data_IF_087205082974
#
_entry.id   IF_087205082974
#
_cell.length_a   1.000
_cell.length_b   1.000
_cell.length_c   1.000
_cell.angle_alpha   90.00
_cell.angle_beta   90.00
_cell.angle_gamma   90.00
#
_symmetry.space_group_name_H-M   'P 1'
#
loop_
_entity.id
_entity.type
_entity.pdbx_description
1 polymer ?
#
# COMPACT_ATOMS: atom_id res chain seq x y z
N UNK A 1 -12.70 -21.99 -16.18
CA UNK A 1 -12.25 -21.00 -14.98
C UNK A 1 -11.64 -21.51 -13.87
N UNK A 2 -10.44 -21.84 -13.75
CA UNK A 2 -9.23 -22.71 -13.11
C UNK A 2 -9.92 -22.15 -11.04
N UNK A 3 -10.52 -22.91 -10.79
CA UNK A 3 -10.82 -22.32 -9.51
C UNK A 3 -9.38 -22.38 -8.37
N UNK A 4 -8.80 -21.79 -7.77
CA UNK A 4 -8.11 -21.79 -6.68
C UNK A 4 -8.43 -22.65 -6.10
N UNK A 5 -7.55 -23.52 -5.13
CA UNK A 5 -7.69 -23.86 -3.80
C UNK A 5 -8.21 -23.04 -2.71
N UNK A 6 -9.35 -23.10 -1.68
CA UNK A 6 -9.63 -22.49 -0.64
C UNK A 6 -8.64 -22.09 -0.06
N UNK A 7 -7.36 -22.90 0.14
CA UNK A 7 -6.03 -22.11 0.97
C UNK A 7 -5.41 -21.41 -0.17
N UNK A 8 -4.83 -21.21 -1.31
CA UNK A 8 -4.62 -20.65 -2.48
C UNK A 8 -5.54 -19.18 -2.33
N UNK A 9 -6.41 -19.21 -2.92
CA UNK A 9 -7.37 -17.94 -2.65
C UNK A 9 -7.20 -17.31 -1.14
N UNK A 10 -7.40 -17.63 -0.38
CA UNK A 10 -6.98 -17.22 1.06
C UNK A 10 -5.55 -16.35 1.33
N UNK A 11 -4.64 -17.23 0.63
CA UNK A 11 -3.44 -16.23 0.32
C UNK A 11 -3.09 -15.06 -0.77
N UNK A 12 -4.16 -15.54 -2.19
CA UNK A 12 -3.71 -14.33 -2.44
C UNK A 12 -4.80 -12.96 -2.16
N UNK A 13 -5.45 -13.38 -1.68
CA UNK A 13 -6.88 -12.28 -0.82
C UNK A 13 -5.52 -11.58 -0.17
N UNK A 14 -5.28 -11.96 0.71
CA UNK A 14 -4.43 -11.22 1.78
C UNK A 14 -3.52 -10.61 0.98
N UNK A 15 -2.17 -11.17 0.12
CA UNK A 15 -1.32 -10.42 -0.62
C UNK A 15 -2.30 -9.28 -1.80
N UNK A 16 -3.42 -9.82 -1.83
CA UNK A 16 -3.84 -8.69 -3.12
C UNK A 16 -4.47 -7.30 -2.14
N UNK A 17 -4.34 -7.51 -1.00
CA UNK A 17 -4.89 -6.48 -0.04
C UNK A 17 -3.26 -5.76 0.73
N UNK A 18 -1.95 -6.34 0.09
CA UNK A 18 -1.12 -5.94 0.27
C UNK A 18 0.12 -6.14 1.47
N UNK A 19 -0.65 -6.93 2.04
CA UNK A 19 -0.02 -7.99 3.21
C UNK A 19 1.53 -8.72 2.93
N UNK A 20 2.18 -8.60 3.29
CA UNK A 20 3.60 -9.49 3.12
C UNK A 20 3.74 -10.71 3.19
N UNK A 21 4.24 -11.24 3.13
CA UNK A 21 4.79 -12.92 2.60
C UNK A 21 4.82 -13.57 3.87
N UNK A 22 5.61 -12.38 5.37
CA UNK A 22 5.97 -12.72 6.61
C UNK A 22 4.42 -12.03 7.61
N UNK A 23 3.61 -11.68 7.12
CA UNK A 23 2.64 -11.01 7.70
C UNK A 23 1.24 -12.35 7.21
N UNK A 24 1.12 -12.94 6.22
CA UNK A 24 0.81 -13.48 5.33
C UNK A 24 0.89 -15.05 6.43
N UNK A 25 1.88 -15.27 6.56
CA UNK A 25 2.28 -16.49 7.51
C UNK A 25 2.14 -16.24 8.68
N UNK A 26 2.41 -15.39 9.41
CA UNK A 26 1.40 -15.02 10.76
C UNK A 26 0.43 -15.27 11.03
N UNK A 27 -0.79 -14.96 9.71
CA UNK A 27 -1.99 -15.09 9.99
C UNK A 27 -2.35 -15.79 9.90
N UNK A 28 -1.93 -16.88 9.15
CA UNK A 28 -2.26 -17.74 9.00
C UNK A 28 -1.58 -19.16 9.67
N UNK A 29 -0.95 -19.16 10.06
CA UNK A 29 -0.04 -19.70 10.82
C UNK A 29 1.17 -21.07 10.46
N UNK A 30 1.68 -20.50 9.15
CA UNK A 30 2.40 -20.87 8.50
C UNK A 30 3.31 -20.70 8.12
N UNK A 31 4.39 -21.61 7.55
CA UNK A 31 5.91 -21.64 7.54
C UNK A 31 6.03 -19.92 6.17
N UNK A 32 6.76 -19.77 6.35
CA UNK A 32 7.23 -18.39 4.85
C UNK A 32 7.51 -19.32 4.08
N UNK A 33 8.08 -20.46 4.18
CA UNK A 33 8.46 -21.35 2.90
C UNK A 33 7.34 -21.61 2.15
N UNK A 34 6.19 -22.52 3.22
CA UNK A 34 4.68 -22.71 2.61
C UNK A 34 4.17 -21.66 2.34
N UNK A 35 4.12 -20.52 2.02
CA UNK A 35 3.58 -19.36 1.68
C UNK A 35 4.24 -19.17 0.11
N UNK A 36 5.72 -19.56 0.47
CA UNK A 36 6.62 -19.47 -0.93
C UNK A 36 6.10 -20.24 -2.12
N UNK A 37 5.79 -21.47 -1.37
CA UNK A 37 5.65 -22.56 -2.11
C UNK A 37 4.18 -22.26 -2.72
N UNK A 38 3.18 -21.97 -1.87
CA UNK A 38 1.48 -21.94 -2.47
C UNK A 38 1.70 -20.90 -3.79
N UNK A 39 2.55 -19.83 -3.50
CA UNK A 39 2.50 -18.76 -4.47
C UNK A 39 3.40 -19.35 -5.62
N UNK A 40 4.53 -20.28 -5.63
CA UNK A 40 4.71 -20.29 -7.04
C UNK A 40 3.56 -21.54 -7.47
N UNK A 41 2.94 -22.09 -6.87
CA UNK A 41 1.56 -22.97 -7.08
C UNK A 41 0.58 -22.12 -8.27
N UNK A 42 0.65 -21.39 -6.87
CA UNK A 42 -0.73 -19.92 -7.88
C UNK A 42 0.04 -19.37 -8.60
N UNK A 43 1.44 -18.74 -9.27
CA UNK A 43 2.17 -18.53 -10.22
C UNK A 43 1.71 -18.95 -11.25
N UNK A 44 2.03 -20.60 -11.32
CA UNK A 44 1.95 -21.66 -12.37
C UNK A 44 0.55 -22.16 -12.72
N UNK A 45 -0.52 -21.75 -11.91
CA UNK A 45 -1.53 -21.76 -12.52
C UNK A 45 -2.16 -20.88 -13.20
N UNK A 46 -1.98 -19.32 -12.72
CA UNK A 46 -2.36 -18.56 -13.34
C UNK A 46 -1.48 -17.51 -14.81
N UNK A 47 -0.41 -18.16 -14.83
CA UNK A 47 0.95 -17.96 -15.76
C UNK A 47 1.23 -16.87 -15.79
N UNK A 48 1.02 -16.25 -14.48
CA UNK A 48 1.24 -14.62 -13.79
C UNK A 48 3.04 -14.77 -13.81
N UNK A 49 4.10 -13.92 -13.27
CA UNK A 49 5.52 -13.26 -12.96
C UNK A 49 5.27 -13.00 -11.73
N UNK A 50 4.61 -11.76 -11.36
CA UNK A 50 4.36 -10.67 -10.44
C UNK A 50 3.30 -10.72 -10.06
N UNK A 51 3.86 -10.26 -8.53
CA UNK A 51 2.65 -9.99 -7.46
C UNK A 51 1.72 -9.17 -7.46
N UNK A 52 2.18 -7.91 -8.24
CA UNK A 52 1.32 -7.08 -9.27
C UNK A 52 0.18 -7.72 -9.80
N UNK A 53 0.79 -8.48 -11.22
CA UNK A 53 -0.55 -9.02 -12.23
C UNK A 53 -1.17 -9.86 -11.05
N UNK A 54 -0.37 -10.68 -9.77
CA UNK A 54 -1.83 -11.29 -8.91
C UNK A 54 -3.12 -10.99 -8.18
N UNK A 55 -2.36 -9.85 -8.13
CA UNK A 55 -3.24 -8.34 -7.34
C UNK A 55 -4.50 -8.12 -8.15
N UNK A 56 -4.25 -7.56 -9.21
CA UNK A 56 -4.54 -7.58 -10.32
C UNK A 56 -5.74 -7.93 -11.06
N UNK A 57 -5.64 -9.71 -10.91
CA UNK A 57 -6.50 -10.87 -11.15
C UNK A 57 -7.22 -10.96 -10.06
N UNK A 58 -6.70 -11.19 -8.78
CA UNK A 58 -8.08 -11.17 -7.90
C UNK A 58 -8.86 -10.50 -7.44
N UNK A 59 -8.43 -8.63 -7.86
CA UNK A 59 -9.45 -7.82 -7.69
C UNK A 59 -10.70 -7.92 -8.94
N UNK A 60 -9.93 -8.07 -10.17
CA UNK A 60 -10.66 -8.50 -11.33
C UNK A 60 -11.80 -9.79 -11.10
N UNK A 61 -11.22 -10.98 -10.36
CA UNK A 61 -12.29 -12.11 -9.89
C UNK A 61 -13.12 -11.81 -8.61
N UNK A 62 -12.77 -11.58 -7.52
CA UNK A 62 -13.60 -10.75 -6.27
C UNK A 62 -14.19 -9.78 -7.12
N UNK A 63 -14.10 -8.45 -7.01
CA UNK A 63 -15.47 -7.65 -7.92
C UNK A 63 -15.82 -8.03 -9.00
N UNK A 64 -16.86 -8.93 -9.72
CA UNK A 64 -17.71 -8.78 -10.42
C UNK A 64 -18.46 -8.11 -11.14
N UNK A 65 -17.45 -6.69 -10.69
CA UNK A 65 -18.04 -5.41 -11.41
C UNK A 65 -17.03 -4.80 -11.69
N UNK A 66 -17.27 -4.87 -13.70
CA UNK A 66 -16.58 -4.29 -14.52
C UNK A 66 -15.11 -3.38 -14.42
N UNK A 67 -14.02 -3.45 -14.14
CA UNK A 67 -12.91 -3.24 -14.28
C UNK A 67 -12.28 -2.44 -14.93
N UNK A 68 -13.08 -2.95 -16.05
CA UNK A 68 -12.55 -1.96 -17.34
C UNK A 68 -11.97 -0.86 -16.62
N UNK A 69 -11.14 -0.43 -17.10
CA UNK A 69 -9.75 0.18 -17.50
C UNK A 69 -9.79 1.82 -17.12
N UNK A 70 -10.99 2.44 -16.57
CA UNK A 70 -11.62 3.56 -16.83
C UNK A 70 -10.83 4.59 -15.69
N UNK A 71 -9.95 5.31 -16.50
CA UNK A 71 -9.61 6.58 -15.25
C UNK A 71 -10.78 7.22 -14.99
N UNK A 72 -11.94 7.00 -15.06
CA UNK A 72 -13.11 7.42 -14.62
C UNK A 72 -13.23 7.25 -13.13
N UNK A 73 -13.10 5.97 -13.21
CA UNK A 73 -13.23 5.59 -11.16
C UNK A 73 -12.45 6.28 -10.77
N UNK A 74 -10.86 6.32 -10.78
CA UNK A 74 -9.55 6.85 -9.79
C UNK A 74 -9.90 7.87 -10.03
N UNK A 75 -10.35 9.16 -10.92
CA UNK A 75 -10.70 10.19 -11.11
C UNK A 75 -11.84 10.58 -10.13
N UNK A 76 -12.80 9.91 -10.30
CA UNK A 76 -13.84 10.19 -9.19
C UNK A 76 -13.34 10.04 -7.94
N UNK A 77 -12.50 8.71 -7.19
CA UNK A 77 -12.22 9.21 -6.05
C UNK A 77 -11.05 10.22 -5.37
N UNK A 78 -9.93 10.31 -6.68
CA UNK A 78 -9.16 11.55 -6.54
C UNK A 78 -9.78 13.22 -6.21
N UNK A 79 -10.83 13.32 -7.12
CA UNK A 79 -11.69 14.56 -7.63
C UNK A 79 -12.80 14.53 -5.96
N UNK A 80 -13.24 13.27 -5.27
CA UNK A 80 -14.07 13.59 -4.06
C UNK A 80 -12.83 13.78 -2.73
N UNK A 81 -11.91 13.43 -3.18
CA UNK A 81 -10.87 13.41 -1.91
C UNK A 81 -10.36 15.19 -2.37
N UNK A 82 -10.38 15.61 -3.19
CA UNK A 82 -10.07 17.18 -3.70
C UNK A 82 -11.02 17.99 -2.72
N UNK A 83 -12.38 17.44 -3.00
CA UNK A 83 -13.34 18.74 -2.99
C UNK A 83 -13.56 18.44 -1.60
N UNK A 84 -12.98 17.61 -0.90
CA UNK A 84 -12.96 17.76 1.01
C UNK A 84 -11.81 18.62 1.30
N UNK A 85 -10.83 18.11 0.63
CA UNK A 85 -9.76 19.37 0.51
C UNK A 85 -10.32 20.54 0.65
N UNK A 86 -10.95 20.90 -0.52
CA UNK A 86 -11.49 22.42 -0.58
C UNK A 86 -12.54 22.95 0.53
N UNK A 87 -13.45 21.99 0.77
CA UNK A 87 -14.73 22.06 1.74
C UNK A 87 -14.07 22.13 2.87
N UNK A 88 -12.99 21.28 3.53
CA UNK A 88 -12.09 21.63 4.32
C UNK A 88 -11.32 23.09 4.97
N UNK A 89 -10.67 23.51 4.09
CA UNK A 89 -10.30 24.81 3.94
C UNK A 89 -11.44 26.07 4.28
N UNK A 90 -12.45 25.55 3.35
CA UNK A 90 -13.63 26.48 3.33
C UNK A 90 -14.17 26.74 4.03
N UNK A 91 -14.27 25.55 5.46
CA UNK A 91 -15.02 25.21 6.53
C UNK A 91 -13.98 25.76 7.66
N UNK A 92 -13.07 25.46 7.68
CA UNK A 92 -11.29 25.90 8.51
C UNK A 92 -10.97 27.99 8.00
N UNK A 93 -11.94 28.45 7.90
CA UNK A 93 -11.58 29.89 7.86
C UNK A 93 -10.81 31.14 8.88
N UNK A 94 -9.58 30.45 9.04
CA UNK A 94 -8.46 31.43 9.65
C UNK A 94 -7.06 30.99 10.41
N UNK A 95 -6.82 29.22 10.26
CA UNK A 95 -5.45 29.01 11.24
C UNK A 95 -4.92 27.91 10.61
N UNK A 96 -4.79 28.23 9.21
CA UNK A 96 -3.33 27.19 8.84
C UNK A 96 -2.13 28.68 8.37
N UNK A 97 -2.46 29.47 9.09
CA UNK A 97 -0.91 30.18 8.95
C UNK A 97 0.02 29.41 9.63
N UNK A 98 0.50 28.88 9.06
CA UNK A 98 2.10 28.03 9.56
C UNK A 98 3.03 28.29 10.03
N UNK A 99 3.23 28.93 11.33
CA UNK A 99 4.17 29.43 11.97
C UNK A 99 5.53 29.11 11.84
N UNK A 100 6.33 29.68 10.76
CA UNK A 100 7.27 28.84 10.49
C UNK A 100 8.87 29.42 11.75
N UNK A 101 8.29 28.64 12.99
CA UNK A 101 9.59 29.11 13.90
C UNK A 101 10.89 29.23 13.38
N UNK A 102 11.66 29.53 13.39
CA UNK A 102 12.68 29.74 12.46
C UNK A 102 13.62 29.20 13.87
N UNK A 103 14.65 28.07 13.46
CA UNK A 103 15.20 26.76 14.75
C UNK A 103 16.58 27.90 14.84
N UNK A 104 16.82 28.77 16.02
CA UNK A 104 17.97 29.63 16.43
C UNK A 104 19.23 27.95 15.96
N UNK A 105 19.87 28.44 15.28
CA UNK A 105 21.26 27.63 15.53
C UNK A 105 22.13 27.64 16.31
N UNK A 106 22.26 26.66 17.36
CA UNK A 106 22.86 26.75 18.28
C UNK A 106 24.11 26.62 17.98
N UNK A 107 24.91 27.97 17.84
CA UNK A 107 26.71 27.47 17.46
C UNK A 107 27.06 27.20 18.41
N UNK A 108 28.04 25.72 18.19
CA UNK A 108 28.71 25.44 19.60
C UNK A 108 30.16 25.45 18.66
N UNK A 109 30.50 26.24 19.98
CA UNK A 109 32.03 26.71 19.71
C UNK A 109 32.34 25.61 20.54
N UNK A 110 33.16 25.07 20.37
CA UNK A 110 34.48 23.67 20.40
C UNK A 110 35.77 24.50 20.34
N UNK A 111 35.98 25.02 21.87
CA UNK A 111 37.43 25.09 22.44
C UNK A 111 38.20 24.30 21.90
N UNK A 112 39.08 24.68 20.73
CA UNK A 112 40.08 23.43 20.78
C UNK A 112 41.39 23.97 21.67
N UNK A 113 41.54 23.19 22.56
CA UNK A 113 42.72 23.34 23.28
C UNK A 113 43.61 22.44 22.77
N UNK A 114 44.83 23.11 22.57
CA UNK A 114 46.03 22.06 21.90
C UNK A 114 46.56 23.24 21.26
N UNK A 115 48.25 23.32 21.25
CA UNK A 115 49.62 23.09 22.22
C UNK A 115 50.14 23.76 21.27
N UNK A 116 51.41 23.97 22.19
CA UNK A 116 52.62 24.33 21.72
C UNK A 116 52.41 26.14 21.33
#
# INVERSE_FOLDING_TARGET
>A
MTALSEREAQIAERIAWGASQKEVACDLGISRYTVDNILRRIYQKLHIGKINELSAWWFCTHFNISFELSPLKRTIGAVALLILVILNDFTSGDTYCRNRSRKARTEVYVRLKEIV
#
